data_IF_514687844924
#
_entry.id   IF_514687844924
#
_cell.length_a   1.000
_cell.length_b   1.000
_cell.length_c   1.000
_cell.angle_alpha   90.00
_cell.angle_beta   90.00
_cell.angle_gamma   90.00
#
_symmetry.space_group_name_H-M   'P 1'
#
loop_
_entity.id
_entity.type
_entity.pdbx_description
1 polymer ?
#
# COMPACT_ATOMS: atom_id res chain seq x y z
N UNK A 1 21.22 -17.90 -8.77
CA UNK A 1 20.21 -16.58 -8.82
C UNK A 1 18.99 -16.52 -8.11
N UNK A 2 17.97 -16.97 -8.98
CA UNK A 2 16.55 -16.40 -8.33
C UNK A 2 16.68 -17.10 -6.50
N UNK A 3 16.77 -18.32 -6.17
CA UNK A 3 17.51 -18.66 -5.03
C UNK A 3 17.68 -17.92 -4.11
N UNK A 4 19.54 -16.90 -4.70
CA UNK A 4 20.05 -16.68 -3.85
C UNK A 4 19.54 -14.63 -4.02
N UNK A 5 18.39 -14.17 -4.90
CA UNK A 5 17.31 -13.21 -4.86
C UNK A 5 16.68 -13.38 -3.66
N UNK A 6 15.74 -14.39 -3.38
CA UNK A 6 14.82 -14.95 -2.14
C UNK A 6 15.69 -14.87 -1.02
N UNK A 7 16.69 -15.91 -1.11
CA UNK A 7 17.42 -15.09 0.65
C UNK A 7 17.72 -14.12 0.71
N UNK A 8 18.01 -13.09 0.24
CA UNK A 8 18.52 -11.35 0.20
C UNK A 8 16.91 -10.93 0.84
N UNK A 9 16.35 -10.95 -0.26
CA UNK A 9 14.82 -10.90 0.24
C UNK A 9 14.18 -10.83 2.01
N UNK A 10 14.61 -12.08 1.89
CA UNK A 10 13.93 -13.27 3.07
C UNK A 10 15.11 -12.59 4.58
N UNK A 11 16.26 -12.01 4.17
CA UNK A 11 17.32 -11.74 5.14
C UNK A 11 16.47 -10.43 5.47
N UNK A 12 16.32 -9.60 4.80
CA UNK A 12 15.75 -8.27 4.28
C UNK A 12 14.43 -8.06 5.44
N UNK A 13 13.35 -9.02 5.06
CA UNK A 13 12.19 -9.09 5.94
C UNK A 13 12.49 -9.43 7.35
N UNK A 14 13.32 -10.49 7.43
CA UNK A 14 14.45 -10.83 8.74
C UNK A 14 14.34 -9.37 9.90
N UNK A 15 15.22 -8.28 8.70
CA UNK A 15 15.82 -7.54 9.42
C UNK A 15 14.40 -6.76 10.39
N UNK A 16 14.07 -6.17 9.02
CA UNK A 16 12.67 -5.32 9.53
C UNK A 16 11.40 -6.44 10.68
N UNK A 17 11.54 -7.57 10.71
CA UNK A 17 10.68 -8.22 11.32
C UNK A 17 11.30 -7.65 13.10
N UNK A 18 13.11 -7.77 12.96
CA UNK A 18 13.30 -7.49 14.10
C UNK A 18 13.36 -6.63 14.95
N UNK A 19 13.20 -5.22 13.81
CA UNK A 19 13.02 -4.08 14.01
C UNK A 19 11.67 -4.18 14.78
N UNK A 20 10.72 -4.51 13.96
CA UNK A 20 9.34 -4.48 14.41
C UNK A 20 8.93 -5.22 15.73
N UNK A 21 9.72 -5.90 15.99
CA UNK A 21 9.94 -6.79 17.18
C UNK A 21 10.11 -5.65 18.55
N UNK A 22 11.39 -5.17 18.65
CA UNK A 22 11.68 -4.27 19.27
C UNK A 22 11.31 -3.08 19.48
N UNK A 23 10.80 -2.45 18.32
CA UNK A 23 10.22 -1.28 18.79
C UNK A 23 8.64 -0.79 19.07
N UNK A 24 7.97 -2.16 18.06
CA UNK A 24 6.86 -1.81 18.30
C UNK A 24 6.00 -2.90 19.40
N UNK A 25 6.90 -4.47 19.51
CA UNK A 25 6.55 -5.62 20.46
C UNK A 25 5.48 -6.35 19.70
N UNK A 26 5.38 -5.99 18.97
CA UNK A 26 4.61 -7.05 17.65
C UNK A 26 5.60 -8.36 16.79
N UNK A 27 5.09 -9.62 17.12
CA UNK A 27 6.06 -10.85 16.97
C UNK A 27 5.17 -10.16 15.35
N UNK A 28 6.04 -10.48 13.78
CA UNK A 28 5.64 -11.14 12.65
C UNK A 28 6.15 -12.15 11.94
N UNK A 29 5.76 -12.82 11.06
CA UNK A 29 6.09 -13.88 10.52
C UNK A 29 6.78 -13.24 9.26
N UNK A 30 8.73 -13.58 9.12
CA UNK A 30 8.94 -12.88 8.18
C UNK A 30 9.05 -13.81 6.49
N UNK A 31 8.28 -14.85 6.70
CA UNK A 31 8.15 -15.95 5.23
C UNK A 31 6.13 -15.14 4.66
N UNK A 32 5.72 -14.59 5.70
CA UNK A 32 4.47 -13.77 5.41
C UNK A 32 4.63 -12.50 3.94
N UNK A 33 3.61 -12.84 3.22
CA UNK A 33 3.89 -11.29 2.23
C UNK A 33 4.16 -9.82 3.03
N UNK A 34 4.74 -9.32 3.12
CA UNK A 34 5.29 -7.73 3.33
C UNK A 34 4.59 -6.71 2.56
N UNK A 35 2.84 -6.90 3.20
CA UNK A 35 2.60 -5.65 1.65
C UNK A 35 2.32 -4.05 2.71
N UNK A 36 3.24 -3.37 1.88
CA UNK A 36 3.79 -2.23 3.12
C UNK A 36 3.37 -0.73 1.67
N UNK A 37 2.74 0.34 2.56
CA UNK A 37 2.36 1.45 2.36
C UNK A 37 2.68 2.78 3.61
N UNK A 38 4.10 3.16 3.16
CA UNK A 38 4.61 3.92 3.59
C UNK A 38 4.90 5.28 2.80
N UNK A 39 4.38 6.35 3.10
CA UNK A 39 4.21 7.73 2.50
C UNK A 39 3.19 8.76 3.43
N UNK A 40 3.19 10.12 3.06
CA UNK A 40 2.51 10.93 3.80
C UNK A 40 1.07 10.28 4.24
N UNK A 41 0.37 10.81 4.97
CA UNK A 41 -0.76 10.55 5.49
C UNK A 41 -1.81 11.23 4.79
N UNK A 42 -2.59 11.25 3.88
CA UNK A 42 -3.62 12.02 3.39
C UNK A 42 -4.80 11.22 2.52
N UNK A 43 -6.13 11.59 2.69
CA UNK A 43 -6.63 11.18 2.01
C UNK A 43 -7.05 10.82 0.70
N UNK A 44 -6.15 11.21 -0.39
CA UNK A 44 -6.19 11.20 -1.34
C UNK A 44 -5.14 9.82 -1.64
N UNK A 45 -4.50 9.89 -1.24
CA UNK A 45 -3.21 8.39 -0.79
C UNK A 45 -3.90 7.13 -0.15
N UNK A 46 -4.74 7.44 0.14
CA UNK A 46 -6.01 6.11 0.50
C UNK A 46 -5.72 5.49 1.02
N UNK A 47 -4.56 5.45 2.69
CA UNK A 47 -4.56 4.38 3.71
C UNK A 47 -6.12 3.76 3.91
N UNK A 48 -6.70 4.39 4.16
CA UNK A 48 -8.12 4.38 4.07
C UNK A 48 -8.66 2.91 3.18
N UNK A 49 -8.51 2.92 2.19
CA UNK A 49 -8.96 2.09 1.20
C UNK A 49 -8.13 0.71 1.43
N UNK A 50 -6.84 0.74 1.65
CA UNK A 50 -6.22 -0.42 2.33
C UNK A 50 -6.70 -0.85 3.69
N UNK A 51 -7.01 -0.25 4.35
CA UNK A 51 -7.68 -0.45 5.69
C UNK A 51 -8.90 -1.52 5.79
N UNK A 52 -9.95 -0.71 4.82
CA UNK A 52 -11.35 -1.39 4.68
C UNK A 52 -10.98 -2.90 4.05
N UNK A 53 -9.95 -3.29 3.08
CA UNK A 53 -9.30 -4.39 3.06
C UNK A 53 -8.56 -5.24 3.70
N UNK A 54 -8.39 -4.79 4.78
CA UNK A 54 -7.66 -5.61 5.81
C UNK A 54 -8.90 -5.93 6.97
N UNK A 55 -9.96 -4.90 6.57
CA UNK A 55 -10.85 -5.26 7.69
C UNK A 55 -12.11 -6.32 6.72
N UNK A 56 -11.83 -6.15 5.63
CA UNK A 56 -12.70 -7.28 4.74
C UNK A 56 -12.01 -8.89 4.72
N UNK A 57 -10.36 -8.84 5.12
CA UNK A 57 -9.90 -9.62 4.90
C UNK A 57 -9.86 -10.34 6.15
N UNK A 58 -10.53 -9.78 7.44
CA UNK A 58 -11.05 -10.09 9.03
C UNK A 58 -12.44 -10.83 8.71
N UNK A 59 -13.05 -10.09 8.51
CA UNK A 59 -14.43 -10.74 7.98
C UNK A 59 -14.04 -11.96 7.38
N UNK A 60 -13.45 -12.10 6.42
CA UNK A 60 -13.36 -13.78 5.34
C UNK A 60 -13.03 -14.65 6.36
N UNK A 61 -11.91 -14.22 7.08
CA UNK A 61 -11.29 -15.10 7.93
C UNK A 61 -12.17 -15.71 9.06
N UNK A 62 -12.76 -14.87 9.83
CA UNK A 62 -14.02 -14.81 10.62
C UNK A 62 -15.08 -16.03 10.48
N UNK A 63 -15.80 -15.29 9.08
CA UNK A 63 -16.72 -16.11 8.82
C UNK A 63 -16.52 -17.46 8.08
N UNK A 64 -14.94 -17.85 7.96
CA UNK A 64 -14.64 -19.65 7.04
C UNK A 64 -13.18 -19.28 7.77
N UNK A 65 -12.59 -19.90 9.00
CA UNK A 65 -11.36 -19.84 9.02
C UNK A 65 -10.85 -21.12 8.67
N UNK A 66 -11.60 -22.46 8.24
CA UNK A 66 -11.14 -22.79 7.35
C UNK A 66 -10.80 -22.81 5.81
N UNK A 67 -11.42 -22.14 4.76
CA UNK A 67 -11.27 -21.77 3.96
C UNK A 67 -10.03 -20.94 3.86
N UNK A 68 -9.88 -20.13 4.45
CA UNK A 68 -8.88 -18.99 3.92
C UNK A 68 -7.25 -19.64 4.86
N UNK A 69 -7.31 -21.46 4.69
CA UNK A 69 -6.16 -21.57 4.88
C UNK A 69 -5.10 -21.87 2.89
N UNK A 70 -5.51 -21.23 2.17
CA UNK A 70 -5.07 -20.76 1.01
C UNK A 70 -4.76 -19.32 0.94
N UNK A 71 -5.12 -18.80 1.96
CA UNK A 71 -4.45 -17.47 1.38
C UNK A 71 -3.48 -17.18 2.43
N UNK A 72 -2.10 -16.98 1.19
CA UNK A 72 -0.89 -16.85 1.93
C UNK A 72 -0.91 -15.71 2.79
N UNK A 73 -0.23 -15.38 4.50
CA UNK A 73 -0.13 -14.83 5.78
C UNK A 73 0.45 -13.31 5.00
N UNK A 74 0.06 -12.53 5.82
CA UNK A 74 0.13 -11.47 5.45
C UNK A 74 0.56 -10.22 6.38
N UNK A 75 1.74 -9.64 6.08
CA UNK A 75 2.24 -8.64 7.16
C UNK A 75 1.52 -7.36 6.69
N UNK A 76 0.45 -6.65 6.78
CA UNK A 76 0.11 -5.06 6.45
C UNK A 76 1.17 -3.72 7.59
N UNK A 77 1.96 -3.62 6.47
CA UNK A 77 3.37 -2.27 7.50
C UNK A 77 2.10 -0.87 6.83
N UNK A 78 2.31 0.09 7.70
CA UNK A 78 1.69 1.56 7.54
C UNK A 78 3.19 1.82 7.86
N UNK A 79 3.86 3.42 7.57
CA UNK A 79 4.82 4.37 7.74
C UNK A 79 4.24 5.65 7.20
N UNK A 80 3.69 6.75 8.04
CA UNK A 80 3.49 7.73 7.78
C UNK A 80 3.26 8.54 8.95
N UNK A 81 3.28 10.18 8.57
CA UNK A 81 3.11 11.24 9.31
C UNK A 81 1.77 11.57 8.42
N UNK A 82 0.58 12.28 9.44
CA UNK A 82 -0.05 13.59 9.32
C UNK A 82 0.27 15.01 9.43
N UNK A 83 -0.26 15.79 8.68
CA UNK A 83 0.02 17.46 9.13
C UNK A 83 -0.71 17.70 10.64
N UNK A 84 -0.04 18.52 11.23
CA UNK A 84 -0.88 19.11 13.04
C UNK A 84 -2.18 19.00 12.66
N UNK A 85 -2.80 19.90 11.88
CA UNK A 85 -4.41 20.49 11.78
C UNK A 85 -4.83 19.08 11.09
N UNK A 86 -4.70 18.47 10.33
CA UNK A 86 -5.64 17.66 9.72
C UNK A 86 -6.12 16.34 10.67
N UNK A 87 -7.23 16.55 10.80
CA UNK A 87 -8.15 15.96 11.27
C UNK A 87 -8.24 14.48 11.16
N UNK A 88 -8.84 14.74 9.66
CA UNK A 88 -9.32 13.17 8.98
C UNK A 88 -7.92 12.55 9.16
N UNK A 89 -6.91 12.85 8.59
CA UNK A 89 -5.68 12.41 8.19
C UNK A 89 -5.33 11.87 9.92
N UNK A 90 -5.45 12.22 11.20
CA UNK A 90 -4.95 11.78 12.11
C UNK A 90 -5.96 10.44 12.54
N UNK A 91 -7.13 11.06 12.10
CA UNK A 91 -8.63 9.77 12.49
C UNK A 91 -8.02 8.30 11.55
N UNK A 92 -7.56 9.04 10.63
CA UNK A 92 -7.56 7.81 9.57
C UNK A 92 -6.30 7.06 10.32
N UNK A 93 -5.33 7.39 11.14
CA UNK A 93 -4.11 7.05 12.04
C UNK A 93 -4.77 6.31 13.11
N UNK A 94 -5.62 6.87 13.88
CA UNK A 94 -5.96 6.29 14.63
C UNK A 94 -6.84 4.99 14.49
N UNK A 95 -7.70 4.97 13.18
CA UNK A 95 -8.45 3.74 12.95
C UNK A 95 -7.18 2.50 12.41
N UNK A 96 -6.51 2.80 11.87
CA UNK A 96 -5.79 2.06 11.26
C UNK A 96 -4.43 1.52 12.82
N UNK A 97 -4.50 2.26 13.61
CA UNK A 97 -4.17 1.44 15.07
C UNK A 97 -5.06 0.44 15.57
N UNK A 98 -6.42 0.96 15.35
CA UNK A 98 -7.57 0.44 16.35
C UNK A 98 -7.52 -0.84 16.03
N UNK A 99 -7.57 -0.96 13.76
CA UNK A 99 -7.88 -1.83 13.59
C UNK A 99 -6.67 -3.03 13.74
N UNK A 100 -5.36 -2.75 13.81
CA UNK A 100 -4.54 -3.09 14.24
C UNK A 100 -4.43 -4.05 15.80
N UNK A 101 -5.02 -3.42 17.06
CA UNK A 101 -5.46 -3.75 18.10
C UNK A 101 -6.34 -4.77 18.02
N UNK A 102 -7.37 -5.23 17.05
CA UNK A 102 -8.30 -5.75 17.19
C UNK A 102 -7.66 -7.34 16.16
N UNK A 103 -7.40 -6.82 14.91
CA UNK A 103 -6.44 -7.99 14.51
C UNK A 103 -5.58 -9.04 14.83
N UNK A 104 -4.38 -8.18 15.31
CA UNK A 104 -3.41 -8.68 16.06
C UNK A 104 -3.83 -9.63 17.28
N UNK A 105 -4.32 -9.65 17.93
CA UNK A 105 -4.92 -10.17 19.39
C UNK A 105 -6.29 -10.85 19.16
N UNK A 106 -6.67 -10.97 17.85
CA UNK A 106 -7.82 -11.82 17.53
C UNK A 106 -7.23 -13.44 17.53
N UNK A 107 -7.64 -14.40 18.24
CA UNK A 107 -6.73 -15.52 18.45
C UNK A 107 -7.23 -16.54 16.75
N UNK A 108 -8.21 -16.13 16.13
CA UNK A 108 -8.60 -16.52 15.10
C UNK A 108 -7.83 -16.16 14.25
N UNK A 109 -7.15 -14.92 13.90
CA UNK A 109 -6.72 -13.84 12.74
C UNK A 109 -5.32 -13.91 12.72
N UNK A 110 -4.47 -14.21 14.38
CA UNK A 110 -3.52 -13.29 14.18
C UNK A 110 -2.24 -13.84 13.69
N UNK A 111 -2.68 -15.13 13.67
CA UNK A 111 -1.29 -16.23 12.93
C UNK A 111 -1.39 -15.82 11.23
N UNK A 112 -2.26 -14.94 10.78
CA UNK A 112 -2.43 -15.02 9.57
C UNK A 112 -2.36 -13.87 8.69
N UNK A 113 -3.30 -12.61 9.72
CA UNK A 113 -2.49 -11.67 9.33
C UNK A 113 -1.89 -10.83 10.76
N UNK A 114 -1.29 -9.88 10.15
CA UNK A 114 -0.62 -8.68 11.21
C UNK A 114 -1.09 -7.53 10.51
N UNK A 115 -1.01 -6.53 11.05
CA UNK A 115 -1.37 -5.06 10.92
C UNK A 115 0.14 -4.39 11.88
N UNK A 116 1.05 -3.98 11.43
CA UNK A 116 1.96 -2.85 12.07
C UNK A 116 2.03 -1.29 11.33
N UNK A 117 1.64 -0.41 12.41
CA UNK A 117 1.85 1.15 12.33
C UNK A 117 3.65 1.54 12.82
N UNK A 118 4.24 1.72 11.91
CA UNK A 118 5.95 2.26 12.00
C UNK A 118 5.31 3.74 12.46
N UNK A 119 5.66 3.78 13.53
CA UNK A 119 5.46 5.39 14.55
C UNK A 119 7.28 6.10 13.80
N UNK A 120 6.82 7.82 13.64
CA UNK A 120 8.07 8.47 13.18
C UNK A 120 8.75 8.03 12.00
N UNK A 121 7.88 7.74 10.84
CA UNK A 121 8.71 7.37 9.13
C UNK A 121 9.44 8.37 8.69
N UNK A 122 10.59 8.18 9.12
CA UNK A 122 11.65 9.10 8.42
C UNK A 122 12.84 8.17 7.38
N UNK A 123 13.79 8.90 6.63
CA UNK A 123 14.75 8.11 5.77
C UNK A 123 15.21 7.01 6.05
N UNK A 124 15.95 6.99 7.90
CA UNK A 124 16.92 5.87 8.40
C UNK A 124 15.64 4.77 8.59
N UNK A 125 14.18 4.61 8.99
CA UNK A 125 13.11 3.57 8.74
C UNK A 125 12.92 3.13 7.45
N UNK A 126 13.05 4.08 6.45
CA UNK A 126 12.52 3.76 4.89
C UNK A 126 13.68 2.64 4.20
N UNK A 127 15.09 2.99 4.77
CA UNK A 127 16.24 2.54 4.24
C UNK A 127 15.98 0.68 4.91
N UNK A 128 15.35 0.51 6.01
CA UNK A 128 15.32 -0.90 6.40
C UNK A 128 14.06 -1.20 5.34
N UNK A 129 12.58 -0.53 5.11
CA UNK A 129 11.23 -1.11 4.81
C UNK A 129 11.55 -1.16 3.33
N UNK A 130 12.04 -0.34 2.71
CA UNK A 130 12.21 -0.84 0.69
C UNK A 130 12.53 -1.88 0.61
N UNK A 131 13.77 -2.63 1.22
CA UNK A 131 14.43 -3.88 0.93
C UNK A 131 13.50 -5.16 1.47
N UNK A 132 12.15 -4.83 2.02
CA UNK A 132 11.60 -5.77 3.41
C UNK A 132 10.16 -5.89 2.06
N UNK A 133 9.93 -5.07 1.36
CA UNK A 133 8.66 -5.11 0.76
C UNK A 133 8.31 -5.96 0.00
N UNK A 134 7.46 -7.00 -0.21
CA UNK A 134 7.20 -8.10 -1.39
C UNK A 134 5.84 -7.16 -2.09
N UNK A 135 4.84 -6.82 -1.29
CA UNK A 135 3.98 -5.86 -2.22
C UNK A 135 4.12 -4.03 -1.70
N UNK A 136 4.19 -3.85 -2.87
CA UNK A 136 4.52 -1.86 -2.67
C UNK A 136 3.05 -1.14 -3.26
N UNK A 137 2.28 -0.91 -2.01
CA UNK A 137 0.73 -0.12 -2.25
C UNK A 137 1.08 1.23 -3.16
N UNK A 138 0.63 1.58 -4.19
CA UNK A 138 0.43 2.53 -4.70
C UNK A 138 -0.71 2.99 -5.49
N UNK A 139 -1.53 3.24 -4.34
CA UNK A 139 -3.05 3.72 -4.11
C UNK A 139 -3.53 4.49 -4.71
N UNK A 140 -3.05 5.84 -4.80
CA UNK A 140 -3.56 7.43 -4.73
C UNK A 140 -5.05 7.22 -5.96
N UNK A 141 -5.41 7.99 -5.38
CA UNK A 141 -7.11 7.99 -6.72
C UNK A 141 -6.40 8.57 -8.04
N UNK A 142 -6.39 7.77 -9.54
CA UNK A 142 -5.90 8.72 -10.29
C UNK A 142 -6.42 9.80 -10.95
N UNK A 143 -5.25 10.83 -10.87
CA UNK A 143 -5.05 12.00 -11.31
C UNK A 143 -4.42 12.52 -10.10
N UNK A 144 -4.03 12.20 -8.86
CA UNK A 144 -4.01 13.05 -7.62
C UNK A 144 -2.16 12.92 -7.44
N UNK A 145 -1.41 11.39 -7.88
CA UNK A 145 -0.26 12.03 -7.58
C UNK A 145 0.60 12.32 -8.86
N UNK A 146 1.17 13.38 -8.56
CA UNK A 146 2.24 14.10 -10.11
C UNK A 146 3.30 12.98 -9.82
N UNK A 147 3.81 12.29 -9.53
CA UNK A 147 5.05 10.83 -9.77
C UNK A 147 5.09 9.93 -8.82
N UNK A 148 5.51 10.32 -7.42
CA UNK A 148 5.85 9.32 -6.48
C UNK A 148 6.94 9.14 -6.49
N UNK A 149 8.03 8.78 -5.58
CA UNK A 149 9.61 8.19 -5.87
C UNK A 149 9.61 7.05 -5.17
N UNK A 150 8.62 7.03 -3.81
CA UNK A 150 8.41 5.37 -3.59
C UNK A 150 7.80 4.52 -3.92
N UNK A 151 7.50 4.57 -4.87
CA UNK A 151 7.24 3.22 -6.05
C UNK A 151 8.74 2.73 -6.71
N UNK A 152 8.91 4.16 -7.14
CA UNK A 152 10.55 3.87 -7.85
C UNK A 152 11.65 3.13 -7.17
N UNK A 153 11.35 3.30 -5.38
CA UNK A 153 12.68 3.02 -4.67
C UNK A 153 12.25 1.45 -4.38
N UNK A 154 10.67 1.50 -4.07
CA UNK A 154 10.11 0.12 -4.24
C UNK A 154 10.60 -1.05 -5.07
N UNK A 155 9.80 -0.78 -6.63
CA UNK A 155 10.38 -1.36 -7.58
C UNK A 155 12.06 -1.83 -7.74
N UNK A 156 12.69 -0.98 -7.77
CA UNK A 156 14.78 -1.43 -7.46
C UNK A 156 15.12 -2.18 -6.72
N UNK A 157 13.91 -1.78 -5.24
CA UNK A 157 14.32 -3.26 -4.32
C UNK A 157 13.10 -4.38 -4.50
N UNK A 158 12.51 -5.01 -5.33
CA UNK A 158 11.96 -6.28 -6.00
C UNK A 158 10.37 -5.92 -5.13
N UNK A 159 9.91 -5.42 -5.15
CA UNK A 159 8.54 -5.05 -4.54
C UNK A 159 7.61 -5.37 -5.66
N UNK A 160 6.76 -6.18 -5.90
CA UNK A 160 5.92 -5.95 -6.64
C UNK A 160 4.59 -4.92 -6.42
N UNK A 161 4.47 -3.90 -7.30
CA UNK A 161 3.56 -3.10 -7.07
C UNK A 161 2.03 -3.42 -7.12
N UNK A 162 1.12 -2.88 -6.16
CA UNK A 162 -0.31 -3.14 -6.58
C UNK A 162 -0.77 -1.47 -6.81
N UNK A 163 -1.34 -0.82 -7.63
CA UNK A 163 -1.24 0.39 -7.85
C UNK A 163 -2.40 1.06 -8.58
N UNK A 164 -2.76 2.20 -8.86
CA UNK A 164 -3.46 2.89 -9.94
C UNK A 164 -2.57 3.50 -11.24
N UNK A 165 -3.37 3.72 -12.03
CA UNK A 165 -2.90 4.40 -13.19
C UNK A 165 -2.75 5.82 -13.09
N UNK A 166 -1.86 6.05 -11.90
CA UNK A 166 -1.40 7.23 -12.00
C UNK A 166 0.05 7.99 -11.37
N UNK A 167 0.53 9.02 -11.95
CA UNK A 167 1.80 9.56 -11.65
C UNK A 167 2.91 8.51 -12.06
N UNK A 168 3.98 8.40 -11.24
CA UNK A 168 4.74 7.47 -12.24
C UNK A 168 4.66 5.51 -12.02
N UNK A 169 3.59 5.54 -11.56
CA UNK A 169 3.17 4.01 -11.85
C UNK A 169 2.78 3.60 -13.04
N UNK A 170 2.45 4.57 -13.76
CA UNK A 170 2.24 4.61 -15.10
C UNK A 170 3.85 4.42 -16.22
N UNK A 171 4.50 5.02 -15.64
CA UNK A 171 5.93 4.56 -15.97
C UNK A 171 6.72 3.29 -15.84
N UNK A 172 6.01 3.09 -14.50
CA UNK A 172 6.70 1.64 -13.82
C UNK A 172 6.25 0.89 -14.72
N UNK A 173 5.13 0.75 -14.65
CA UNK A 173 4.05 -0.36 -15.90
C UNK A 173 4.79 -0.53 -17.05
N UNK A 174 4.67 0.90 -17.69
CA UNK A 174 5.25 0.20 -19.36
C UNK A 174 6.67 -0.07 -19.12
N UNK A 175 7.31 -0.08 -17.79
CA UNK A 175 8.85 -0.54 -18.22
C UNK A 175 8.70 -1.99 -17.72
N UNK A 176 8.03 -2.05 -16.64
CA UNK A 176 8.62 -3.75 -15.79
C UNK A 176 7.70 -4.32 -16.54
N UNK A 177 6.28 -4.15 -17.71
CA UNK A 177 5.41 -5.23 -18.12
C UNK A 177 4.49 -5.28 -17.73
N UNK A 178 3.01 -4.55 -18.37
CA UNK A 178 2.04 -5.26 -17.59
C UNK A 178 1.32 -6.42 -16.44
N UNK A 179 2.40 -7.46 -16.75
CA UNK A 179 2.66 -8.69 -16.44
C UNK A 179 3.18 -9.07 -15.08
N UNK A 180 4.10 -7.57 -14.98
CA UNK A 180 4.45 -7.64 -13.67
C UNK A 180 4.12 -6.72 -12.54
N UNK A 181 3.10 -6.07 -13.26
CA UNK A 181 2.29 -4.84 -11.88
C UNK A 181 1.04 -5.12 -11.79
N UNK A 182 0.50 -5.07 -10.71
CA UNK A 182 -1.00 -5.26 -10.58
C UNK A 182 -1.90 -3.88 -10.11
N UNK A 183 -2.39 -3.66 -11.63
CA UNK A 183 -3.14 -2.80 -11.88
C UNK A 183 -4.67 -2.98 -11.66
N UNK A 184 -4.80 -1.65 -10.88
CA UNK A 184 -6.71 -1.75 -10.83
C UNK A 184 -6.87 -0.26 -10.22
N UNK A 185 -8.45 0.21 -10.95
CA UNK A 185 -8.91 1.11 -10.55
C UNK A 185 -9.53 1.69 -11.46
N UNK A 186 -10.48 3.31 -11.56
CA UNK A 186 -10.30 4.25 -12.43
C UNK A 186 -9.30 4.80 -12.89
N UNK A 187 -9.67 4.89 -14.36
CA UNK A 187 -8.29 6.24 -15.41
C UNK A 187 -9.15 6.97 -14.98
N UNK A 188 -7.84 8.44 -14.67
CA UNK A 188 -8.10 9.71 -14.87
C UNK A 188 -9.33 10.03 -15.63
N UNK A 189 -9.55 9.97 -16.52
CA UNK A 189 -10.69 10.25 -17.80
C UNK A 189 -11.73 9.99 -17.04
N UNK A 190 -11.86 8.37 -16.56
CA UNK A 190 -13.02 7.88 -15.86
C UNK A 190 -13.60 8.50 -14.29
N UNK A 191 -12.68 8.99 -13.72
CA UNK A 191 -12.56 9.59 -12.52
C UNK A 191 -13.31 10.69 -13.03
N UNK A 192 -12.63 11.77 -13.59
CA UNK A 192 -13.40 13.01 -14.18
C UNK A 192 -15.10 12.64 -15.00
N UNK A 193 -15.01 11.27 -14.96
CA UNK A 193 -16.53 11.54 -16.26
C UNK A 193 -17.44 11.19 -14.68
N UNK A 194 -17.13 10.13 -13.99
CA UNK A 194 -18.00 9.54 -12.68
C UNK A 194 -18.49 10.77 -11.88
N UNK A 195 -17.56 11.95 -11.83
CA UNK A 195 -17.68 13.01 -11.12
C UNK A 195 -18.23 14.45 -11.86
N UNK A 196 -18.37 14.09 -12.99
CA UNK A 196 -19.16 15.23 -13.81
C UNK A 196 -20.88 14.82 -14.19
N UNK A 197 -20.75 13.19 -13.85
CA UNK A 197 -21.97 12.35 -13.46
C UNK A 197 -22.44 12.76 -12.80
N UNK A 198 -21.90 13.05 -11.67
CA UNK A 198 -22.52 13.15 -10.10
C UNK A 198 -22.51 12.28 -9.10
N UNK A 199 -21.26 11.15 -8.98
CA UNK A 199 -21.07 10.37 -8.62
C UNK A 199 -21.64 10.20 -7.00
N UNK A 200 -22.20 8.96 -6.97
CA UNK A 200 -23.27 8.44 -5.71
C UNK A 200 -22.70 7.39 -4.85
N UNK A 201 -22.04 7.68 -3.41
CA UNK A 201 -20.71 6.55 -3.19
C UNK A 201 -21.74 5.84 -2.42
N UNK A 202 -22.95 6.29 -1.68
CA UNK A 202 -24.02 5.86 -0.86
C UNK A 202 -24.73 4.72 -2.28
N UNK A 203 -24.63 4.28 -3.27
CA UNK A 203 -24.65 3.61 -4.60
C UNK A 203 -23.91 2.07 -4.22
N UNK A 204 -22.64 2.45 -4.17
CA UNK A 204 -21.46 1.40 -4.06
C UNK A 204 -21.84 0.58 -2.74
N UNK A 205 -21.68 1.40 -1.48
CA UNK A 205 -22.36 0.77 -0.16
C UNK A 205 -23.41 -0.36 -0.18
N UNK A 206 -24.85 0.18 -1.02
CA UNK A 206 -25.93 -0.65 -0.75
C UNK A 206 -25.81 -2.00 -1.84
N UNK A 207 -24.81 -1.46 -2.81
CA UNK A 207 -24.94 -2.77 -3.81
C UNK A 207 -23.57 -4.08 -3.49
N UNK A 208 -22.98 -3.82 -2.49
CA UNK A 208 -21.77 -3.89 -2.58
C UNK A 208 -21.42 -5.09 -0.86
N UNK A 209 -22.29 -6.31 -0.60
CA UNK A 209 -22.80 -6.97 0.69
C UNK A 209 -21.21 -6.88 1.50
N UNK A 210 -20.03 -7.07 0.96
CA UNK A 210 -18.50 -6.85 1.61
C UNK A 210 -18.54 -5.44 2.41
N UNK A 211 -18.54 -4.76 1.41
CA UNK A 211 -17.84 -3.17 1.87
C UNK A 211 -19.44 -2.65 2.67
N UNK A 212 -20.50 -3.23 2.73
CA UNK A 212 -21.14 -2.66 3.37
C UNK A 212 -20.19 -3.11 5.01
N UNK A 213 -20.86 -4.67 4.85
CA UNK A 213 -20.14 -5.20 6.17
C UNK A 213 -19.33 -4.77 6.86
N UNK A 214 -17.97 -4.05 5.92
CA UNK A 214 -16.86 -3.33 6.59
C UNK A 214 -17.05 -2.05 7.28
N UNK A 215 -17.79 -1.15 6.26
CA UNK A 215 -18.53 0.06 7.15
C UNK A 215 -19.60 -0.41 8.17
N UNK A 216 -20.36 -1.00 8.33
CA UNK A 216 -21.14 -1.40 9.15
C UNK A 216 -20.14 -1.93 10.53
N UNK A 217 -19.33 -2.66 10.59
CA UNK A 217 -18.22 -3.10 11.55
C UNK A 217 -18.03 -2.00 12.28
N UNK A 218 -17.33 -1.23 11.24
CA UNK A 218 -16.83 0.25 12.19
C UNK A 218 -17.45 1.27 12.47
N UNK A 219 -18.60 1.45 12.18
CA UNK A 219 -19.69 2.52 12.56
C UNK A 219 -20.55 1.78 13.94
N UNK A 220 -20.29 -0.09 13.96
CA UNK A 220 -21.20 -0.72 14.89
C UNK A 220 -19.72 -0.68 16.36
N UNK A 221 -18.71 -0.04 15.84
CA UNK A 221 -17.69 0.57 17.22
C UNK A 221 -16.90 -0.57 17.43
N UNK A 222 -17.10 -1.67 16.52
CA UNK A 222 -16.22 -2.80 16.45
C UNK A 222 -14.73 -2.63 16.45
N UNK A 223 -13.91 -1.52 16.06
CA UNK A 223 -12.96 -1.03 16.24
C UNK A 223 -12.58 -0.19 16.85
N UNK A 224 -13.41 0.52 17.92
CA UNK A 224 -13.57 1.60 19.46
C UNK A 224 -14.12 1.69 20.24
N UNK A 225 -13.84 0.19 20.63
CA UNK A 225 -14.51 -0.44 22.06
C UNK A 225 -15.67 -0.24 22.44
N UNK A 226 -16.79 -0.40 21.48
CA UNK A 226 -18.01 0.13 21.57
C UNK A 226 -18.45 1.81 21.45
N UNK A 227 -17.39 2.53 21.08
CA UNK A 227 -17.63 4.19 20.63
C UNK A 227 -18.24 4.18 19.04
N UNK A 228 -19.29 4.41 18.71
CA UNK A 228 -19.81 4.33 17.76
C UNK A 228 -19.82 5.62 17.05
N UNK A 229 -19.37 6.51 17.57
CA UNK A 229 -19.45 7.74 17.39
C UNK A 229 -17.51 8.74 16.79
N UNK A 230 -16.59 7.76 17.43
CA UNK A 230 -15.12 8.12 17.41
C UNK A 230 -15.01 8.11 15.65
N UNK A 231 -15.24 7.23 14.63
CA UNK A 231 -15.29 7.03 13.44
C UNK A 231 -16.10 8.00 12.76
N UNK A 232 -17.72 8.02 13.17
CA UNK A 232 -18.69 8.54 12.56
C UNK A 232 -17.58 9.74 11.26
N UNK A 233 -17.28 10.63 11.67
CA UNK A 233 -16.35 11.47 10.87
C UNK A 233 -16.00 10.47 8.96
N UNK A 234 -15.22 9.40 9.26
CA UNK A 234 -14.78 8.86 8.18
C UNK A 234 -15.74 7.91 7.46
N UNK A 235 -16.99 7.21 8.20
CA UNK A 235 -17.70 6.44 7.29
C UNK A 235 -19.03 7.98 6.42
N UNK A 236 -19.44 9.25 7.61
CA UNK A 236 -19.81 9.99 6.45
C UNK A 236 -19.16 10.44 5.48
N UNK A 237 -18.24 10.48 5.27
CA UNK A 237 -17.16 11.47 4.72
C UNK A 237 -17.28 10.29 3.67
N UNK A 238 -17.30 8.97 3.75
CA UNK A 238 -17.39 7.89 2.38
C UNK A 238 -18.53 7.79 2.24
N UNK A 239 -19.87 7.41 3.07
CA UNK A 239 -21.33 7.51 2.39
C UNK A 239 -21.71 8.76 1.72
N UNK A 240 -21.40 9.79 1.71
CA UNK A 240 -22.22 10.86 1.37
C UNK A 240 -21.26 12.05 0.73
N UNK A 241 -20.11 11.44 0.85
CA UNK A 241 -18.66 12.76 -0.01
C UNK A 241 -17.94 11.76 -0.94
N UNK A 242 -17.21 10.91 -0.67
CA UNK A 242 -16.22 10.38 -0.97
C UNK A 242 -15.33 11.03 -2.32
N UNK A 243 -14.67 12.30 -1.66
CA UNK A 243 -13.97 13.01 -2.80
C UNK A 243 -12.91 12.20 -3.28
N UNK A 244 -12.37 11.07 -2.72
CA UNK A 244 -11.02 10.16 -3.27
C UNK A 244 -11.92 9.13 -3.77
N UNK A 245 -13.26 8.26 -4.13
CA UNK A 245 -13.45 7.55 -4.63
C UNK A 245 -12.80 6.45 -4.17
N UNK A 246 -13.05 5.96 -3.34
CA UNK A 246 -12.64 5.05 -2.33
C UNK A 246 -13.81 3.81 -2.60
N UNK A 247 -15.30 3.88 -2.39
CA UNK A 247 -16.03 3.06 -2.42
C UNK A 247 -16.15 2.74 -3.88
N UNK A 248 -15.96 3.63 -5.27
CA UNK A 248 -15.64 3.09 -6.49
C UNK A 248 -14.99 2.20 -6.89
N UNK A 249 -13.50 2.52 -5.50
CA UNK A 249 -12.42 1.55 -6.48
C UNK A 249 -12.11 0.30 -5.55
N UNK A 250 -13.05 0.15 -4.77
CA UNK A 250 -13.36 -0.69 -3.57
C UNK A 250 -13.02 -2.00 -3.86
N UNK A 251 -14.02 -2.52 -4.76
CA UNK A 251 -14.46 -3.96 -5.29
C UNK A 251 -12.75 -4.27 -6.14
N UNK A 252 -12.46 -3.44 -7.22
CA UNK A 252 -11.34 -3.94 -8.31
C UNK A 252 -10.04 -4.07 -7.38
N UNK A 253 -10.06 -3.04 -5.81
CA UNK A 253 -8.84 -3.06 -5.25
C UNK A 253 -8.78 -4.49 -4.35
N UNK A 254 -10.00 -4.87 -3.84
CA UNK A 254 -9.73 -6.24 -3.31
C UNK A 254 -9.87 -7.30 -4.26
N UNK A 255 -10.36 -7.06 -5.53
CA UNK A 255 -10.02 -8.03 -6.81
C UNK A 255 -8.57 -8.56 -7.04
N UNK A 256 -7.76 -7.35 -7.00
CA UNK A 256 -6.47 -7.14 -7.14
C UNK A 256 -5.47 -7.91 -6.39
N UNK A 257 -5.92 -7.56 -4.80
CA UNK A 257 -5.37 -8.30 -3.93
C UNK A 257 -5.04 -9.69 -3.84
N UNK A 258 -6.54 -10.14 -4.08
CA UNK A 258 -6.70 -11.52 -4.28
C UNK A 258 -5.82 -12.32 -5.30
N UNK A 259 -5.46 -11.39 -6.40
CA UNK A 259 -5.26 -11.87 -7.21
C UNK A 259 -3.09 -11.73 -7.25
N UNK A 260 -3.27 -10.41 -6.38
CA UNK A 260 -1.35 -10.60 -5.75
C UNK A 260 -1.65 -11.71 -4.71
N UNK A 261 -2.02 -12.00 -3.94
CA UNK A 261 -2.12 -12.98 -3.13
C UNK A 261 -1.89 -14.44 -3.11
N UNK A 262 -2.84 -14.97 -4.28
CA UNK A 262 -2.61 -16.05 -5.43
C UNK A 262 -1.53 -16.13 -5.96
N UNK A 263 -0.39 -15.20 -6.64
CA UNK A 263 0.75 -15.00 -7.32
C UNK A 263 1.78 -15.21 -6.49
N UNK A 264 1.90 -14.91 -5.18
CA UNK A 264 2.66 -15.06 -4.10
C UNK A 264 2.63 -16.39 -3.77
N UNK A 265 1.62 -17.30 -3.65
CA UNK A 265 1.90 -18.95 -3.57
C UNK A 265 2.96 -19.08 -4.56
N UNK A 266 2.89 -18.94 -5.92
CA UNK A 266 4.15 -19.36 -6.93
C UNK A 266 5.17 -18.58 -6.56
N UNK A 267 5.87 -18.79 -5.63
CA UNK A 267 7.15 -18.40 -5.31
C UNK A 267 8.35 -18.45 -6.61
N UNK A 268 8.47 -19.25 -7.63
CA UNK A 268 9.22 -19.14 -8.64
C UNK A 268 8.96 -17.64 -9.30
N UNK A 269 7.45 -18.04 -10.22
CA UNK A 269 6.81 -16.73 -10.64
C UNK A 269 6.71 -15.40 -9.83
N UNK A 270 6.43 -15.04 -8.81
CA UNK A 270 6.56 -13.83 -7.80
C UNK A 270 8.21 -13.39 -7.63
N UNK A 271 9.38 -14.85 -7.84
CA UNK A 271 10.78 -14.11 -7.71
C UNK A 271 11.02 -13.65 -9.20
N UNK A 272 10.65 -13.82 -10.51
CA UNK A 272 10.70 -13.71 -11.80
C UNK A 272 10.07 -12.17 -12.16
N UNK A 273 9.16 -11.73 -11.17
CA UNK A 273 8.15 -10.93 -11.37
C UNK A 273 9.30 -9.70 -10.41
N UNK A 274 9.79 -10.10 -9.20
CA UNK A 274 10.27 -8.82 -8.63
C UNK A 274 11.28 -8.74 -9.09
N UNK A 275 12.58 -9.83 -9.78
CA UNK A 275 13.72 -9.20 -10.51
C UNK A 275 13.64 -8.47 -11.72
N UNK A 276 12.44 -8.68 -12.18
CA UNK A 276 12.27 -7.86 -13.54
C UNK A 276 11.93 -6.75 -13.01
N UNK A 277 11.63 -6.47 -12.02
CA UNK A 277 11.24 -4.93 -12.02
C UNK A 277 12.29 -4.25 -11.38
N UNK A 278 13.21 -5.27 -10.69
CA UNK A 278 14.76 -4.26 -10.75
C UNK A 278 15.23 -4.02 -11.45
N UNK A 279 15.64 -5.11 -12.77
CA UNK A 279 16.32 -4.97 -13.63
C UNK A 279 16.00 -4.19 -15.33
N UNK A 280 14.25 -3.87 -15.12
CA UNK A 280 13.52 -2.87 -15.65
C UNK A 280 13.53 -1.51 -15.12
N UNK A 281 13.99 -0.86 -13.76
CA UNK A 281 13.93 0.05 -13.30
C UNK A 281 14.53 1.44 -13.62
N UNK A 282 15.83 1.03 -14.09
CA UNK A 282 17.36 1.73 -13.99
C UNK A 282 16.77 3.00 -14.14
N UNK A 283 15.82 3.85 -15.65
CA UNK A 283 15.30 4.68 -15.82
C UNK A 283 15.46 6.06 -14.93
N UNK A 284 14.83 4.79 -13.35
CA UNK A 284 14.40 6.17 -12.36
C UNK A 284 15.39 6.61 -11.52
N UNK A 285 16.94 6.10 -12.15
CA UNK A 285 17.87 7.10 -11.59
C UNK A 285 17.46 8.57 -11.51
N UNK A 286 18.30 8.92 -10.64
CA UNK A 286 18.22 10.72 -10.33
C UNK A 286 19.45 11.11 -11.32
N UNK A 287 20.35 10.18 -11.33
CA UNK A 287 21.06 10.69 -12.64
C UNK A 287 20.67 11.00 -14.16
N UNK A 288 19.62 10.34 -14.03
CA UNK A 288 19.38 10.46 -15.40
C UNK A 288 18.41 11.59 -15.59
N UNK A 289 17.23 12.00 -14.81
CA UNK A 289 16.72 13.37 -14.25
C UNK A 289 17.52 14.15 -14.51
N UNK A 290 18.59 13.95 -13.53
CA UNK A 290 19.73 15.56 -13.53
C UNK A 290 20.44 16.06 -14.57
N UNK A 291 20.50 14.68 -15.41
CA UNK A 291 21.28 14.90 -16.73
C UNK A 291 20.06 15.98 -17.55
N UNK A 292 18.84 15.39 -18.09
CA UNK A 292 17.55 16.26 -18.45
C UNK A 292 17.66 17.49 -18.35
N UNK A 293 17.96 17.59 -16.74
CA UNK A 293 17.56 18.98 -15.98
C UNK A 293 18.85 19.74 -16.76
N UNK A 294 19.89 19.39 -16.60
CA UNK A 294 21.44 19.84 -17.54
C UNK A 294 21.28 20.70 -18.35
N UNK A 295 21.26 19.32 -19.59
CA UNK A 295 20.95 19.64 -20.87
C UNK A 295 20.03 20.27 -21.45
N UNK A 296 18.77 20.20 -20.67
CA UNK A 296 17.45 21.05 -21.48
C UNK A 296 17.12 22.20 -20.37
N UNK A 297 17.02 22.32 -19.23
CA UNK A 297 16.73 23.83 -18.85
C UNK A 297 17.82 24.84 -18.32
N UNK A 298 19.08 24.16 -17.03
CA UNK A 298 20.10 24.91 -16.75
C UNK A 298 21.32 24.82 -17.89
N UNK A 299 21.42 23.99 -18.78
CA UNK A 299 22.38 24.54 -19.73
C UNK A 299 23.78 24.20 -19.53
N UNK A 300 24.23 23.45 -18.45
CA UNK A 300 25.48 23.39 -17.77
C UNK A 300 26.18 22.11 -18.31
N UNK A 301 27.50 21.83 -18.04
CA UNK A 301 28.30 20.88 -18.51
C UNK A 301 29.10 20.33 -17.46
N UNK A 302 29.57 19.17 -17.17
CA UNK A 302 30.38 18.40 -16.46
C UNK A 302 31.85 19.59 -16.09
N UNK A 303 32.39 20.06 -14.92
CA UNK A 303 33.11 20.50 -14.52
C UNK A 303 34.39 19.14 -14.11
N UNK A 304 35.86 19.23 -14.72
CA UNK A 304 36.48 18.64 -14.36
C UNK A 304 37.40 19.15 -13.03
N UNK A 305 37.34 18.12 -11.88
CA UNK A 305 37.97 18.76 -10.54
C UNK A 305 38.87 18.29 -10.79
N UNK A 306 40.34 18.87 -11.06
CA UNK A 306 41.88 18.85 -10.74
C UNK A 306 42.21 18.54 -9.33
N UNK A 307 42.09 17.32 -8.34
CA UNK A 307 42.75 17.01 -7.15
C UNK A 307 44.35 17.44 -7.44
N UNK A 308 44.58 18.63 -6.01
CA UNK A 308 46.16 18.90 -5.85
C UNK A 308 47.06 17.78 -4.99
N UNK A 309 47.49 17.06 -5.69
CA UNK A 309 49.12 16.03 -4.72
C UNK A 309 49.36 16.76 -3.61
#
# INVERSE_FOLDING_TARGET
FRAEWRAIKQQNKQVLANYILTHNGIKVDPTASFDIMVKRLHEYKRQLLKVLHIITLYHRIKADPAAVTTLAPRVFIFGAKAAPGYYMAKLIIKLINSVAEVVNNDPVVADRLKVVFLANFNVSLAQRIYPAADISEQISLAGKEASGTGNMKFALNGAVTVGTLDGANIEIRERVGPENFFLFGLTTEEVFAAKAQGYQPMQYYQRNPALRQVIDSIAAGHFADGDTDLFKPIFDSLLYHDEYMLLADYQAYIDVQDQAAQAFQNSDAWTRMSILNTARCGFFSSDRAMQQYCDEIWRVKPVEVRLID
#
